data_IF_423079104780
#
_entry.id   IF_423079104780
#
_cell.length_a   1.000
_cell.length_b   1.000
_cell.length_c   1.000
_cell.angle_alpha   90.00
_cell.angle_beta   90.00
_cell.angle_gamma   90.00
#
_symmetry.space_group_name_H-M   'P 1'
#
loop_
_entity.id
_entity.type
_entity.pdbx_description
1 polymer ?
#
# COMPACT_ATOMS: atom_id res chain seq x y z
N UNK A 1 0.92 -6.95 26.62
CA UNK A 1 1.72 -8.04 26.38
C UNK A 1 3.01 -8.15 25.37
N UNK A 2 3.40 -8.88 25.49
CA UNK A 2 5.03 -8.35 25.11
C UNK A 2 5.42 -8.33 23.63
N UNK A 3 5.79 -6.97 23.31
CA UNK A 3 6.06 -7.24 21.36
C UNK A 3 7.05 -8.00 21.62
N UNK A 4 8.37 -8.01 22.33
CA UNK A 4 9.25 -9.11 22.08
C UNK A 4 8.66 -10.47 21.97
N UNK A 5 7.80 -11.25 21.89
CA UNK A 5 7.39 -11.94 21.50
C UNK A 5 6.65 -12.14 20.55
N UNK A 6 6.25 -11.75 19.92
CA UNK A 6 5.91 -11.59 18.66
C UNK A 6 7.50 -10.77 17.34
N UNK A 7 8.58 -9.87 17.81
CA UNK A 7 9.39 -9.45 17.08
C UNK A 7 10.23 -10.81 16.63
N UNK A 8 10.53 -11.82 17.85
CA UNK A 8 11.69 -12.96 17.99
C UNK A 8 11.30 -13.83 16.39
N UNK A 9 10.22 -14.25 16.42
CA UNK A 9 10.23 -15.18 15.31
C UNK A 9 10.65 -14.25 13.61
N UNK A 10 10.03 -12.86 13.50
CA UNK A 10 10.53 -12.09 12.55
C UNK A 10 11.92 -11.56 12.48
N UNK A 11 12.90 -11.23 13.93
CA UNK A 11 14.19 -11.12 13.54
C UNK A 11 14.73 -12.54 13.00
N UNK A 12 14.38 -13.47 14.08
CA UNK A 12 14.80 -15.05 13.14
C UNK A 12 14.67 -15.22 11.66
N UNK A 13 13.66 -14.65 10.85
CA UNK A 13 13.38 -14.69 9.76
C UNK A 13 14.34 -13.63 8.59
N UNK A 14 14.52 -12.81 9.39
CA UNK A 14 15.68 -12.02 9.28
C UNK A 14 16.64 -12.16 8.61
N UNK A 15 17.23 -12.89 10.14
CA UNK A 15 18.83 -13.38 10.50
C UNK A 15 19.02 -14.71 9.20
N UNK A 16 17.98 -15.33 9.22
CA UNK A 16 18.49 -16.85 8.45
C UNK A 16 18.41 -16.02 6.85
N UNK A 17 17.70 -15.06 6.23
CA UNK A 17 17.49 -14.32 4.83
C UNK A 17 19.30 -14.00 4.82
N UNK A 18 19.68 -12.83 5.79
CA UNK A 18 20.68 -12.57 5.79
C UNK A 18 21.92 -13.77 5.52
N UNK A 19 22.06 -14.36 6.31
CA UNK A 19 22.28 -15.55 6.11
C UNK A 19 22.54 -16.31 5.39
N UNK A 20 21.84 -16.46 4.47
CA UNK A 20 21.44 -17.48 2.90
C UNK A 20 22.18 -16.40 2.24
N UNK A 21 21.57 -15.39 2.37
CA UNK A 21 21.68 -14.18 0.38
C UNK A 21 23.40 -13.92 1.08
N UNK A 22 24.12 -14.09 2.14
CA UNK A 22 25.58 -13.71 2.21
C UNK A 22 26.21 -15.17 2.08
N UNK A 23 25.84 -15.89 2.15
CA UNK A 23 25.77 -17.76 1.26
C UNK A 23 26.18 -17.76 -0.21
N UNK A 24 25.05 -17.40 -0.34
CA UNK A 24 25.05 -17.51 -1.98
C UNK A 24 26.02 -15.91 -2.69
N UNK A 25 26.15 -14.86 -2.39
CA UNK A 25 27.07 -13.72 -2.09
C UNK A 25 28.74 -14.51 -2.39
N UNK A 26 29.00 -15.06 -1.39
CA UNK A 26 30.11 -15.79 -1.03
C UNK A 26 30.92 -16.77 -2.52
N UNK A 27 29.53 -17.23 -2.90
CA UNK A 27 29.76 -18.13 -4.39
C UNK A 27 30.31 -17.18 -5.44
N UNK A 28 30.01 -15.65 -5.40
CA UNK A 28 30.45 -15.09 -6.50
C UNK A 28 31.74 -14.36 -6.95
N UNK A 29 31.50 -13.89 -4.83
CA UNK A 29 33.09 -13.53 -4.61
C UNK A 29 33.89 -13.49 -4.96
N UNK A 30 35.21 -13.20 -5.21
CA UNK A 30 36.71 -13.62 -5.61
C UNK A 30 37.53 -14.62 -4.14
N UNK A 31 38.10 -15.70 -4.59
CA UNK A 31 38.63 -16.53 -3.29
C UNK A 31 39.30 -15.75 -2.34
N UNK A 32 39.94 -14.63 -2.72
CA UNK A 32 40.69 -13.75 -1.66
C UNK A 32 39.47 -13.52 -0.49
N UNK A 33 38.49 -12.97 -1.14
CA UNK A 33 37.28 -12.03 0.07
C UNK A 33 37.00 -13.01 0.74
N UNK A 34 36.70 -14.87 1.10
CA UNK A 34 36.92 -15.97 1.38
C UNK A 34 37.33 -15.62 2.70
N UNK A 35 38.41 -14.98 2.37
CA UNK A 35 39.59 -15.47 3.96
C UNK A 35 39.15 -14.43 4.79
N UNK A 36 38.18 -13.31 4.81
CA UNK A 36 38.17 -12.35 5.63
C UNK A 36 36.70 -12.42 6.10
N UNK A 37 36.55 -13.64 6.07
CA UNK A 37 34.79 -14.04 6.85
C UNK A 37 34.32 -13.10 7.58
N UNK A 38 34.99 -12.80 8.79
CA UNK A 38 34.34 -11.96 9.82
C UNK A 38 33.96 -10.35 8.90
N UNK A 39 35.15 -10.12 8.62
CA UNK A 39 34.79 -8.36 8.06
C UNK A 39 33.98 -8.19 7.09
N UNK A 40 33.33 -9.74 6.00
CA UNK A 40 32.63 -9.89 5.12
C UNK A 40 30.81 -9.72 5.86
N UNK A 41 30.72 -10.81 7.00
CA UNK A 41 29.63 -10.73 7.64
C UNK A 41 28.89 -9.27 8.07
N UNK A 42 30.07 -8.45 8.69
CA UNK A 42 29.65 -7.15 9.69
C UNK A 42 29.70 -6.41 8.54
N UNK A 43 30.43 -6.22 7.33
CA UNK A 43 30.02 -5.73 6.27
C UNK A 43 28.81 -5.91 5.58
N UNK A 44 28.25 -6.79 5.27
CA UNK A 44 26.91 -7.23 5.01
C UNK A 44 25.40 -6.78 5.69
N UNK A 45 25.80 -6.95 7.15
CA UNK A 45 25.45 -6.65 8.25
C UNK A 45 25.25 -4.79 8.25
N UNK A 46 26.17 -4.41 8.34
CA UNK A 46 26.35 -2.78 8.23
C UNK A 46 25.79 -2.27 6.76
N UNK A 47 25.98 -2.76 5.71
CA UNK A 47 25.08 -2.94 4.26
C UNK A 47 23.52 -2.58 4.23
N UNK A 48 22.92 -4.20 4.93
CA UNK A 48 21.62 -3.83 5.16
C UNK A 48 21.16 -3.07 5.77
N UNK A 49 21.62 -3.10 7.16
CA UNK A 49 21.42 -1.71 8.21
C UNK A 49 20.93 -0.75 7.47
N UNK A 50 22.21 0.17 6.96
CA UNK A 50 21.97 1.16 5.87
C UNK A 50 20.76 1.33 4.67
N UNK A 51 21.02 0.65 4.32
CA UNK A 51 20.13 0.20 2.92
C UNK A 51 18.38 0.41 3.65
N UNK A 52 18.21 -0.34 4.99
CA UNK A 52 16.93 -0.46 5.73
C UNK A 52 16.69 1.01 5.89
N UNK A 53 17.84 1.75 7.03
CA UNK A 53 17.83 2.98 7.29
C UNK A 53 17.61 3.99 5.85
N UNK A 54 17.64 3.93 4.78
CA UNK A 54 17.68 4.92 3.45
C UNK A 54 16.45 4.49 2.82
N UNK A 55 16.33 3.52 3.09
CA UNK A 55 14.62 2.99 1.84
C UNK A 55 15.08 2.84 1.00
N UNK A 56 16.21 2.31 -0.10
CA UNK A 56 16.96 2.37 -1.15
C UNK A 56 16.18 1.01 -1.57
N UNK A 57 15.86 1.48 -2.88
CA UNK A 57 15.38 0.17 -3.65
C UNK A 57 16.29 -0.83 -3.74
N UNK A 58 17.95 -0.71 -3.23
CA UNK A 58 18.82 -1.78 -3.20
C UNK A 58 18.03 -3.17 -1.97
N UNK A 59 17.26 -2.99 -1.32
CA UNK A 59 16.75 -3.63 -0.50
C UNK A 59 15.59 -4.70 -1.01
N UNK A 60 14.93 -4.26 -2.04
CA UNK A 60 13.90 -5.22 -3.11
C UNK A 60 14.87 -5.74 -3.76
N UNK A 61 16.07 -5.50 -4.57
CA UNK A 61 17.47 -6.08 -5.23
C UNK A 61 17.59 -7.47 -4.15
N UNK A 62 17.71 -7.21 -2.82
CA UNK A 62 18.05 -7.91 -2.66
C UNK A 62 17.37 -9.09 -1.85
N UNK A 63 15.83 -8.67 -1.34
CA UNK A 63 14.80 -9.55 -1.11
C UNK A 63 14.93 -10.45 -2.77
N UNK A 64 14.86 -9.88 -3.55
CA UNK A 64 14.25 -11.04 -5.10
C UNK A 64 15.39 -11.86 -5.33
N UNK A 65 16.88 -11.45 -5.50
CA UNK A 65 17.53 -12.03 -5.46
C UNK A 65 17.88 -13.45 -4.69
N UNK A 66 17.69 -12.96 -3.21
CA UNK A 66 17.59 -13.77 -2.41
C UNK A 66 16.48 -15.31 -2.53
N UNK A 67 15.02 -14.58 -3.12
CA UNK A 67 13.75 -15.30 -3.18
C UNK A 67 14.11 -16.43 -4.54
N UNK A 68 14.75 -15.46 -5.87
CA UNK A 68 14.92 -16.31 -7.08
C UNK A 68 16.31 -17.54 -6.71
N UNK A 69 16.96 -17.48 -5.76
CA UNK A 69 17.90 -18.28 -5.36
C UNK A 69 17.45 -19.14 -4.61
N UNK A 70 16.18 -19.37 -3.64
CA UNK A 70 15.22 -19.98 -2.86
C UNK A 70 14.77 -20.98 -3.98
N UNK A 71 14.19 -20.03 -4.89
CA UNK A 71 13.30 -21.10 -5.67
C UNK A 71 14.10 -22.14 -6.56
N UNK A 72 15.32 -21.43 -7.20
CA UNK A 72 16.44 -22.07 -7.74
C UNK A 72 17.04 -23.43 -7.49
N UNK A 73 17.22 -23.45 -5.78
CA UNK A 73 17.52 -24.33 -5.21
C UNK A 73 16.49 -25.41 -4.80
N UNK A 74 15.12 -25.05 -4.58
CA UNK A 74 14.20 -25.69 -4.14
C UNK A 74 13.80 -26.42 -5.54
N UNK A 75 13.94 -25.90 -6.90
CA UNK A 75 14.07 -26.72 -8.23
C UNK A 75 14.69 -27.75 -8.37
N UNK A 76 16.00 -27.29 -7.94
CA UNK A 76 17.32 -28.16 -8.69
C UNK A 76 16.83 -29.54 -7.26
N UNK A 77 16.51 -29.48 -5.89
CA UNK A 77 16.17 -30.13 -4.86
C UNK A 77 15.17 -31.38 -5.72
N UNK A 78 13.94 -30.55 -5.99
CA UNK A 78 12.54 -31.02 -6.47
C UNK A 78 13.92 -32.11 -7.76
N UNK A 79 14.07 -31.54 -8.44
CA UNK A 79 14.79 -32.35 -9.95
C UNK A 79 16.26 -33.63 -9.67
N UNK A 80 16.17 -33.53 -8.27
CA UNK A 80 17.32 -34.23 -8.06
C UNK A 80 17.38 -36.15 -8.91
N UNK A 81 16.33 -36.33 -8.84
CA UNK A 81 16.02 -37.95 -9.41
C UNK A 81 15.93 -37.75 -10.94
N UNK A 82 15.37 -36.31 -11.34
CA UNK A 82 15.48 -35.96 -13.20
C UNK A 82 17.08 -35.75 -13.34
N UNK A 83 18.12 -36.09 -14.30
CA UNK A 83 19.55 -36.13 -14.27
C UNK A 83 19.74 -34.66 -15.00
N UNK A 84 18.71 -35.33 -16.33
CA UNK A 84 18.69 -34.40 -17.11
C UNK A 84 18.09 -32.70 -16.99
N UNK A 85 17.05 -32.95 -16.41
CA UNK A 85 16.31 -31.72 -15.98
C UNK A 85 17.73 -30.99 -14.74
N UNK A 86 18.09 -31.58 -13.94
CA UNK A 86 18.95 -31.20 -13.09
C UNK A 86 20.09 -30.65 -13.32
N UNK A 87 20.65 -31.22 -14.71
CA UNK A 87 22.07 -30.63 -15.60
C UNK A 87 21.26 -29.47 -15.83
N UNK A 88 20.24 -29.02 -17.07
CA UNK A 88 19.99 -28.42 -17.88
C UNK A 88 19.61 -27.08 -17.19
N UNK A 89 19.45 -27.56 -15.13
CA UNK A 89 19.26 -25.92 -14.22
C UNK A 89 20.59 -25.48 -14.07
N UNK A 90 21.12 -26.19 -14.03
CA UNK A 90 22.57 -26.47 -13.77
C UNK A 90 23.62 -25.18 -14.66
N UNK A 91 23.04 -25.46 -16.02
CA UNK A 91 23.53 -24.67 -16.92
C UNK A 91 23.01 -23.52 -17.28
N UNK A 92 21.50 -23.23 -16.95
CA UNK A 92 20.64 -22.64 -16.84
C UNK A 92 21.12 -21.11 -16.01
N UNK A 93 21.36 -21.49 -14.82
CA UNK A 93 22.38 -20.68 -13.93
C UNK A 93 23.73 -20.30 -13.78
N UNK A 94 24.43 -20.47 -15.09
CA UNK A 94 25.69 -20.01 -15.11
C UNK A 94 26.35 -19.02 -14.29
N UNK A 95 27.21 -19.18 -13.13
CA UNK A 95 27.81 -18.41 -12.50
C UNK A 95 26.84 -17.59 -11.32
N UNK A 96 26.00 -18.29 -11.72
CA UNK A 96 24.32 -17.09 -11.26
C UNK A 96 24.05 -16.12 -11.78
N UNK A 97 24.55 -15.77 -12.60
CA UNK A 97 24.22 -14.54 -13.97
C UNK A 97 22.68 -14.61 -14.13
N UNK A 98 22.08 -15.53 -14.69
CA UNK A 98 20.84 -15.14 -14.88
C UNK A 98 19.87 -14.68 -13.71
N UNK A 99 20.11 -15.42 -12.73
CA UNK A 99 19.32 -14.86 -11.38
C UNK A 99 19.81 -13.41 -10.73
N UNK A 100 20.98 -12.91 -10.83
CA UNK A 100 21.36 -11.84 -10.81
C UNK A 100 20.67 -10.60 -11.49
N UNK A 101 20.23 -11.03 -13.28
CA UNK A 101 19.85 -10.23 -13.72
C UNK A 101 18.45 -10.19 -14.43
N UNK A 102 17.79 -11.26 -13.63
CA UNK A 102 16.00 -11.26 -13.43
C UNK A 102 16.05 -10.60 -11.97
N UNK A 103 16.76 -10.44 -11.51
CA UNK A 103 16.09 -10.25 -9.94
C UNK A 103 16.48 -8.22 -9.94
N UNK A 104 17.64 -7.80 -10.36
CA UNK A 104 18.03 -6.04 -11.08
C UNK A 104 16.54 -5.78 -11.61
N UNK A 105 16.08 -6.76 -12.94
CA UNK A 105 15.11 -6.30 -14.03
C UNK A 105 13.63 -6.06 -13.01
N UNK A 106 13.75 -7.39 -12.20
CA UNK A 106 12.62 -7.02 -11.66
C UNK A 106 12.41 -6.00 -10.29
N UNK A 107 13.59 -5.87 -9.92
CA UNK A 107 13.52 -4.63 -8.76
C UNK A 107 13.45 -3.64 -9.88
N UNK A 108 14.22 -3.07 -10.93
CA UNK A 108 13.61 -1.75 -11.74
C UNK A 108 12.41 -2.10 -12.14
N UNK A 109 11.65 -2.98 -12.61
CA UNK A 109 10.27 -2.75 -12.52
C UNK A 109 9.31 -2.41 -11.77
N UNK A 110 9.79 -2.60 -10.51
CA UNK A 110 9.42 -2.54 -9.21
C UNK A 110 9.56 -0.86 -8.94
N UNK A 111 10.51 -0.77 -9.20
CA UNK A 111 10.76 0.89 -8.71
C UNK A 111 10.04 1.72 -10.11
N UNK A 112 10.23 1.38 -11.25
CA UNK A 112 9.27 2.24 -12.45
C UNK A 112 7.65 2.33 -11.86
N UNK A 113 7.04 0.89 -11.79
CA UNK A 113 5.76 0.81 -11.10
C UNK A 113 5.52 1.56 -10.38
N UNK A 114 6.00 2.26 -9.25
CA UNK A 114 6.28 2.90 -8.69
C UNK A 114 6.14 4.33 -8.49
N UNK A 115 6.73 4.32 -9.31
CA UNK A 115 6.85 6.15 -9.89
C UNK A 115 6.23 6.48 -10.87
N UNK A 116 5.16 5.39 -11.35
CA UNK A 116 4.25 6.15 -12.07
C UNK A 116 2.77 5.56 -11.66
N UNK A 117 1.96 6.19 -10.85
CA UNK A 117 0.94 6.07 -10.62
C UNK A 117 -0.49 6.07 -11.73
N UNK A 118 -1.19 4.91 -11.68
CA UNK A 118 -2.31 5.08 -12.51
C UNK A 118 -3.41 5.27 -12.14
N UNK A 119 -4.67 5.62 -13.47
CA UNK A 119 -5.88 6.15 -12.72
C UNK A 119 -6.34 4.20 -12.98
N UNK A 120 -6.86 3.76 -11.61
CA UNK A 120 -7.89 2.63 -11.78
C UNK A 120 -9.21 2.93 -11.30
N UNK A 121 -10.60 2.86 -12.48
CA UNK A 121 -11.80 3.44 -12.80
C UNK A 121 -12.25 1.79 -12.40
N UNK A 122 -13.48 2.03 -11.14
CA UNK A 122 -14.41 1.36 -10.89
C UNK A 122 -15.89 1.92 -11.40
N UNK A 123 -16.97 1.35 -11.60
CA UNK A 123 -18.24 1.52 -12.23
C UNK A 123 -19.49 0.60 -11.17
N UNK A 124 -19.31 1.06 -10.06
CA UNK A 124 -20.33 0.23 -9.37
C UNK A 124 -21.69 0.68 -9.29
N UNK A 125 -22.47 -0.17 -9.74
CA UNK A 125 -24.02 -0.47 -9.74
C UNK A 125 -24.50 -0.67 -8.00
N UNK A 126 -25.85 -0.04 -7.57
CA UNK A 126 -25.80 0.17 -6.28
C UNK A 126 -27.58 -0.35 -6.59
N UNK A 127 -28.50 -0.88 -5.32
CA UNK A 127 -29.50 -1.28 -5.73
C UNK A 127 -30.29 0.02 -5.01
N UNK A 128 -30.17 0.82 -4.30
CA UNK A 128 -30.72 2.25 -4.29
C UNK A 128 -30.88 2.94 -5.22
N UNK A 129 -31.78 3.85 -5.54
CA UNK A 129 -31.48 5.19 -6.45
C UNK A 129 -30.59 5.98 -6.93
N UNK A 130 -30.30 6.28 -7.70
CA UNK A 130 -29.37 7.33 -8.15
C UNK A 130 -29.51 8.19 -9.30
N UNK A 131 -30.04 9.20 -8.92
CA UNK A 131 -30.76 10.25 -9.93
C UNK A 131 -29.62 10.53 -10.82
N UNK A 132 -27.95 10.85 -10.46
CA UNK A 132 -27.14 11.28 -11.46
C UNK A 132 -25.81 10.37 -10.57
N UNK A 133 -25.22 9.87 -11.82
CA UNK A 133 -23.65 9.21 -11.38
C UNK A 133 -22.91 9.68 -10.13
N UNK A 134 -22.38 9.54 -8.82
CA UNK A 134 -21.42 9.84 -7.83
C UNK A 134 -20.21 9.27 -8.48
N UNK A 135 -19.18 10.61 -8.63
CA UNK A 135 -18.29 10.63 -8.63
C UNK A 135 -17.21 11.06 -7.77
N UNK A 136 -15.98 9.63 -7.48
CA UNK A 136 -15.33 9.87 -6.10
C UNK A 136 -13.83 9.58 -6.93
N UNK A 137 -13.07 10.33 -6.49
CA UNK A 137 -11.89 10.38 -6.53
C UNK A 137 -11.07 9.84 -5.10
N UNK A 138 -10.59 8.41 -5.00
CA UNK A 138 -9.43 8.08 -3.63
C UNK A 138 -8.30 7.73 -3.95
N UNK A 139 -7.60 8.56 -2.94
CA UNK A 139 -5.99 7.81 -2.52
C UNK A 139 -5.78 7.50 -1.20
N UNK A 140 -4.97 5.95 -1.20
CA UNK A 140 -4.33 6.49 0.58
C UNK A 140 -3.08 5.72 0.45
N UNK A 141 -2.57 5.73 1.11
CA UNK A 141 -1.04 5.02 1.67
C UNK A 141 -0.02 5.65 0.76
N UNK A 142 -0.16 7.10 1.25
CA UNK A 142 0.54 8.02 0.32
C UNK A 142 2.67 7.62 0.98
N UNK A 143 2.74 7.58 2.49
CA UNK A 143 3.71 7.32 3.42
C UNK A 143 4.83 8.55 2.65
N UNK A 144 4.27 9.49 3.10
CA UNK A 144 4.78 10.70 2.68
C UNK A 144 6.51 10.78 3.07
N UNK A 145 7.91 10.90 2.38
CA UNK A 145 8.74 10.86 2.86
C UNK A 145 9.87 9.55 2.29
N UNK A 146 9.16 8.66 0.91
CA UNK A 146 9.85 8.18 -0.05
C UNK A 146 10.09 8.92 -1.24
N UNK A 147 11.36 8.68 -1.82
CA UNK A 147 11.97 9.57 -2.83
C UNK A 147 11.60 9.80 -4.14
N UNK A 148 10.29 9.28 -4.35
CA UNK A 148 9.98 9.67 -5.36
C UNK A 148 8.54 10.14 -5.48
N UNK A 149 7.79 10.31 -4.61
CA UNK A 149 6.30 10.78 -4.42
C UNK A 149 5.92 12.27 -4.65
N UNK A 150 7.19 13.14 -4.34
CA UNK A 150 7.04 14.71 -5.00
C UNK A 150 6.87 15.13 -6.09
N UNK A 151 7.67 14.18 -6.98
CA UNK A 151 7.30 15.04 -8.76
C UNK A 151 5.47 13.88 -9.06
N UNK A 152 4.94 13.33 -8.26
CA UNK A 152 3.89 12.94 -8.63
C UNK A 152 2.57 13.53 -8.50
N UNK A 153 2.69 14.72 -7.12
CA UNK A 153 1.57 15.67 -6.68
C UNK A 153 0.98 16.21 -7.72
N UNK A 154 1.81 17.50 -8.43
CA UNK A 154 1.09 17.86 -10.04
C UNK A 154 0.09 17.33 -10.95
N UNK A 155 0.64 16.15 -11.16
CA UNK A 155 -0.01 15.01 -11.75
C UNK A 155 -1.46 14.69 -11.35
N UNK A 156 -1.30 14.50 -9.76
CA UNK A 156 -2.70 14.27 -9.03
C UNK A 156 -3.60 15.06 -9.11
N UNK A 157 -2.92 16.42 -8.85
CA UNK A 157 -4.27 17.78 -9.04
C UNK A 157 -4.63 18.05 -10.03
N UNK A 158 -3.58 17.78 -11.45
CA UNK A 158 -4.14 17.77 -12.51
C UNK A 158 -5.32 16.57 -12.59
N UNK A 159 -5.26 15.39 -12.52
CA UNK A 159 -6.02 13.78 -12.40
C UNK A 159 -7.54 14.50 -11.72
N UNK A 160 -7.04 15.10 -10.98
CA UNK A 160 -8.43 15.28 -9.42
C UNK A 160 -9.20 16.06 -10.43
N UNK A 161 -8.58 17.28 -10.84
CA UNK A 161 -9.26 18.56 -10.94
C UNK A 161 -9.78 18.59 -12.55
N UNK A 162 -9.09 17.71 -13.75
CA UNK A 162 -10.06 17.29 -15.03
C UNK A 162 -10.94 16.49 -14.96
N UNK A 163 -10.51 15.75 -13.48
CA UNK A 163 -11.61 13.93 -13.70
C UNK A 163 -13.12 14.93 -13.21
N UNK A 164 -13.40 16.00 -13.22
CA UNK A 164 -15.10 16.15 -12.76
C UNK A 164 -15.42 15.37 -11.11
N UNK A 165 -15.02 15.14 -10.69
CA UNK A 165 -15.08 14.31 -9.26
C UNK A 165 -15.66 14.83 -7.77
N UNK A 166 -16.87 14.35 -7.65
CA UNK A 166 -18.18 15.08 -6.70
C UNK A 166 -17.06 15.23 -5.08
N UNK A 167 -16.51 14.37 -5.26
CA UNK A 167 -15.32 14.09 -3.92
C UNK A 167 -14.18 13.85 -4.02
N UNK A 168 -12.93 13.97 -3.32
CA UNK A 168 -11.65 13.42 -3.15
C UNK A 168 -11.62 13.19 -2.18
N UNK A 169 -11.12 12.45 -1.68
CA UNK A 169 -10.81 11.41 -0.24
C UNK A 169 -9.44 10.91 -0.08
N UNK A 170 -8.84 11.40 0.85
CA UNK A 170 -7.46 10.91 1.56
C UNK A 170 -7.85 9.72 1.95
N UNK A 171 -7.70 8.48 2.18
CA UNK A 171 -7.73 6.68 2.59
C UNK A 171 -7.26 6.98 3.74
N UNK A 172 -6.11 7.84 4.64
CA UNK A 172 -5.10 7.52 5.34
C UNK A 172 -3.97 6.74 4.99
N UNK A 173 -3.12 6.92 6.03
CA UNK A 173 -1.71 6.48 6.27
C UNK A 173 -0.75 7.56 4.91
N UNK A 174 -1.40 8.81 4.80
CA UNK A 174 -0.98 9.85 4.52
C UNK A 174 0.81 10.13 5.25
N UNK A 175 0.89 10.47 6.24
CA UNK A 175 2.49 10.50 6.68
C UNK A 175 2.62 9.28 7.67
N UNK A 176 4.30 9.04 7.79
CA UNK A 176 4.59 8.56 8.45
C UNK A 176 5.97 8.52 8.96
N UNK A 177 6.80 8.16 10.41
CA UNK A 177 7.70 8.54 11.26
C UNK A 177 9.18 9.39 10.46
N UNK A 178 8.65 8.88 9.15
CA UNK A 178 10.01 9.61 8.42
C UNK A 178 9.39 11.08 7.46
N UNK A 179 8.50 11.07 7.69
CA UNK A 179 7.91 12.54 6.75
C UNK A 179 8.29 13.37 7.51
N UNK A 180 9.07 14.42 7.15
CA UNK A 180 9.82 15.84 7.36
C UNK A 180 8.96 16.93 6.91
N UNK A 181 8.50 17.74 8.40
CA UNK A 181 7.66 18.56 8.28
C UNK A 181 7.71 19.48 7.11
N UNK A 182 8.88 19.74 6.39
CA UNK A 182 8.81 20.15 5.26
C UNK A 182 7.92 19.72 4.03
N UNK A 183 7.89 18.15 4.27
CA UNK A 183 6.65 17.18 3.13
C UNK A 183 5.55 17.62 3.92
N UNK A 184 5.14 17.75 4.84
CA UNK A 184 3.68 18.21 5.29
C UNK A 184 2.99 19.16 5.28
N UNK A 185 4.19 20.28 4.95
CA UNK A 185 3.57 21.60 5.01
C UNK A 185 3.37 21.75 3.32
N UNK A 186 4.67 21.40 2.42
CA UNK A 186 4.11 21.37 0.67
C UNK A 186 2.91 20.57 0.42
N UNK A 187 3.18 19.41 1.26
CA UNK A 187 1.18 18.30 0.89
C UNK A 187 -0.09 18.96 1.25
N UNK A 188 0.18 20.11 2.06
CA UNK A 188 -1.23 20.81 2.51
C UNK A 188 -1.53 21.77 1.86
N UNK A 189 -0.04 22.47 1.16
CA UNK A 189 -0.26 23.52 -0.08
C UNK A 189 -0.67 23.10 -1.26
N UNK A 190 -0.12 21.94 -1.90
CA UNK A 190 -1.00 21.08 -2.62
C UNK A 190 -2.42 20.85 -2.35
N UNK A 191 -2.98 19.93 -1.13
CA UNK A 191 -4.46 20.16 -1.10
C UNK A 191 -5.55 21.04 -1.41
N UNK A 192 -4.87 22.54 -1.08
CA UNK A 192 -5.60 23.70 -1.56
C UNK A 192 -6.03 23.96 -2.99
N UNK A 193 -5.22 23.06 -3.77
CA UNK A 193 -5.21 23.46 -5.28
C UNK A 193 -6.30 22.52 -5.79
N UNK A 194 -6.72 20.81 -4.77
CA UNK A 194 -7.70 20.60 -5.21
C UNK A 194 -8.82 20.90 -5.48
N UNK A 195 -9.71 20.62 -6.35
CA UNK A 195 -11.24 21.37 -6.94
C UNK A 195 -12.14 19.95 -6.64
N UNK A 196 -12.99 19.94 -6.34
CA UNK A 196 -14.30 19.00 -6.43
C UNK A 196 -15.77 19.65 -6.43
N UNK A 197 -16.40 19.32 -6.57
CA UNK A 197 -17.93 19.75 -6.38
C UNK A 197 -18.50 20.36 -4.76
N UNK A 198 -18.14 18.65 -4.11
CA UNK A 198 -18.60 18.38 -2.63
C UNK A 198 -17.20 18.54 -2.07
N UNK A 199 -16.60 18.85 -2.07
CA UNK A 199 -15.27 18.83 -1.03
C UNK A 199 -14.42 17.84 -0.88
N UNK A 200 -13.19 17.38 -0.21
CA UNK A 200 -12.23 16.57 -0.20
C UNK A 200 -12.53 16.53 1.43
N UNK A 201 -12.14 15.39 1.59
CA UNK A 201 -12.31 14.45 2.97
C UNK A 201 -11.12 13.95 3.39
N UNK A 202 -10.92 13.46 4.37
CA UNK A 202 -9.99 12.42 4.95
C UNK A 202 -10.23 12.18 5.92
N UNK A 203 -10.17 10.75 5.75
CA UNK A 203 -9.67 9.54 7.35
C UNK A 203 -8.62 9.16 8.08
N UNK A 204 -8.50 9.09 9.13
CA UNK A 204 -6.96 8.86 9.32
C UNK A 204 -6.55 7.06 8.96
N UNK A 205 -5.56 6.81 8.81
CA UNK A 205 -4.71 5.60 9.24
C UNK A 205 -4.12 5.24 10.42
N UNK A 206 -3.35 3.98 10.61
CA UNK A 206 -3.10 3.50 11.46
C UNK A 206 -1.67 4.03 11.66
N UNK A 207 -1.12 4.58 11.06
CA UNK A 207 0.42 5.34 10.40
C UNK A 207 0.51 7.00 10.79
N UNK A 208 -0.79 7.33 10.88
CA UNK A 208 -0.88 8.64 11.06
C UNK A 208 -1.31 9.03 12.06
N UNK A 209 -0.40 10.21 12.74
CA UNK A 209 -1.08 11.09 13.90
C UNK A 209 -1.94 12.24 13.96
N UNK A 210 -2.93 12.00 14.34
CA UNK A 210 -4.07 13.31 14.05
C UNK A 210 -3.97 13.64 15.41
N UNK A 211 -3.03 14.91 15.54
CA UNK A 211 -3.32 15.87 16.66
C UNK A 211 -4.10 17.23 16.55
N UNK A 212 -4.32 18.36 17.39
CA UNK A 212 -5.08 19.05 17.20
C UNK A 212 -3.96 20.17 16.22
N UNK A 213 -2.74 19.82 15.92
CA UNK A 213 -2.25 20.73 14.82
C UNK A 213 -2.38 20.27 13.30
N UNK A 214 -2.08 19.22 13.49
CA UNK A 214 -2.78 18.03 11.99
C UNK A 214 -4.03 18.55 11.32
N UNK A 215 -4.87 18.10 12.49
CA UNK A 215 -6.30 18.30 12.24
C UNK A 215 -6.56 19.98 11.40
N UNK A 216 -6.01 21.18 12.04
CA UNK A 216 -5.89 22.10 11.55
C UNK A 216 -5.57 22.98 10.25
N UNK A 217 -4.20 21.81 10.44
CA UNK A 217 -3.87 21.68 9.14
C UNK A 217 -4.55 21.32 7.72
N UNK A 218 -4.91 20.41 7.84
CA UNK A 218 -6.35 19.33 7.14
C UNK A 218 -7.64 20.60 7.05
N UNK A 219 -7.86 20.73 7.75
CA UNK A 219 -9.00 22.10 8.12
C UNK A 219 -8.88 23.36 7.24
N UNK A 220 -7.58 23.74 7.25
CA UNK A 220 -7.10 25.16 6.84
C UNK A 220 -6.55 25.09 5.22
N UNK A 221 -6.63 23.40 5.03
CA UNK A 221 -6.35 23.25 3.62
C UNK A 221 -8.11 22.83 2.56
N UNK A 222 -8.91 22.98 3.28
CA UNK A 222 -10.56 22.76 2.81
C UNK A 222 -10.48 21.49 2.55
N UNK A 223 -9.96 20.37 3.15
CA UNK A 223 -10.25 18.92 3.61
C UNK A 223 -10.96 19.16 5.01
N UNK A 224 -11.93 18.02 5.09
CA UNK A 224 -12.69 17.42 6.23
C UNK A 224 -12.22 16.81 6.73
N UNK A 225 -11.94 16.45 8.13
CA UNK A 225 -11.47 15.25 8.71
C UNK A 225 -12.86 14.54 9.32
N UNK A 226 -12.75 13.14 9.14
CA UNK A 226 -14.05 12.19 9.47
C UNK A 226 -13.72 11.70 10.66
N UNK A 227 -14.21 11.51 11.39
CA UNK A 227 -14.01 10.32 12.81
C UNK A 227 -14.90 10.08 13.14
N UNK A 228 -15.33 9.14 13.08
CA UNK A 228 -16.99 8.57 13.31
C UNK A 228 -17.99 9.10 13.17
N UNK A 229 -18.17 10.22 11.98
CA UNK A 229 -18.67 10.93 11.74
C UNK A 229 -19.47 10.29 9.65
N UNK A 230 -20.85 10.72 9.84
CA UNK A 230 -21.96 10.53 9.39
C UNK A 230 -22.43 11.71 8.13
N UNK A 231 -22.23 12.02 7.14
CA UNK A 231 -22.37 13.20 6.43
C UNK A 231 -23.41 12.53 5.44
N UNK A 232 -24.98 13.31 5.42
CA UNK A 232 -25.32 14.22 4.03
C UNK A 232 -24.97 14.57 3.01
N UNK A 233 -24.30 14.48 1.92
CA UNK A 233 -23.59 15.24 1.06
C UNK A 233 -25.17 15.27 -0.44
N UNK A 234 -24.78 16.90 -0.31
CA UNK A 234 -26.01 17.35 -1.54
C UNK A 234 -27.26 16.66 -1.53
N UNK A 235 -27.84 16.29 -0.35
CA UNK A 235 -29.35 15.23 -0.26
C UNK A 235 -29.41 13.91 -0.84
N UNK A 236 -28.06 13.52 -1.10
CA UNK A 236 -28.11 12.71 -2.48
C UNK A 236 -27.16 11.23 -1.75
N UNK A 237 -26.46 11.40 -1.24
CA UNK A 237 -25.90 10.05 -0.40
C UNK A 237 -24.89 10.47 0.88
N UNK A 238 -25.35 9.28 1.87
CA UNK A 238 -24.12 9.39 2.74
C UNK A 238 -23.08 8.66 2.59
N UNK A 239 -21.87 9.66 3.28
CA UNK A 239 -20.50 9.02 3.20
C UNK A 239 -20.19 9.35 4.78
N UNK A 240 -19.34 8.09 5.08
CA UNK A 240 -19.69 7.57 6.92
C UNK A 240 -17.87 7.54 6.59
N UNK A 241 -17.29 8.64 7.29
CA UNK A 241 -16.14 8.34 7.70
C UNK A 241 -15.65 7.71 9.05
N UNK A 242 -15.29 6.32 9.30
CA UNK A 242 -14.25 5.55 10.72
C UNK A 242 -13.57 6.31 11.16
N UNK A 243 -12.98 5.89 12.13
CA UNK A 243 -11.41 6.15 13.17
C UNK A 243 -10.92 4.70 12.40
N UNK A 244 -9.55 4.99 12.49
CA UNK A 244 -8.89 3.60 12.18
C UNK A 244 -8.74 2.38 13.45
N UNK A 245 -8.70 1.54 13.26
CA UNK A 245 -8.71 -0.04 13.81
C UNK A 245 -7.82 0.13 15.38
N UNK A 246 -6.54 0.65 15.17
CA UNK A 246 -5.63 1.12 16.09
C UNK A 246 -5.73 2.08 16.90
N UNK A 247 -6.96 2.86 17.15
CA UNK A 247 -7.42 3.91 17.85
C UNK A 247 -7.65 3.49 19.03
N UNK A 248 -8.48 2.06 18.64
CA UNK A 248 -9.18 1.57 19.50
C UNK A 248 -10.56 2.07 19.74
N UNK A 249 -11.16 3.17 19.29
CA UNK A 249 -11.91 4.35 19.11
C UNK A 249 -13.33 4.12 18.09
N UNK A 250 -12.94 3.32 17.17
CA UNK A 250 -13.98 3.16 16.16
C UNK A 250 -15.22 2.36 16.43
N UNK A 251 -16.14 3.36 16.22
CA UNK A 251 -17.34 3.22 16.22
C UNK A 251 -18.27 1.92 15.54
N UNK A 252 -18.63 0.96 15.63
CA UNK A 252 -19.91 0.09 14.83
C UNK A 252 -20.94 0.87 13.69
N UNK A 253 -20.77 0.16 12.71
CA UNK A 253 -21.64 0.75 11.73
C UNK A 253 -23.23 0.71 12.26
N UNK A 254 -23.64 -0.34 13.05
CA UNK A 254 -24.98 -0.08 13.62
C UNK A 254 -25.64 0.80 14.25
N UNK A 255 -24.50 1.46 14.97
CA UNK A 255 -24.41 2.98 15.72
C UNK A 255 -24.52 4.41 15.32
N UNK A 256 -23.18 4.40 14.11
CA UNK A 256 -23.45 4.95 13.52
C UNK A 256 -24.80 5.55 12.39
N UNK A 257 -24.99 4.36 11.57
CA UNK A 257 -26.44 4.43 10.83
C UNK A 257 -27.45 4.49 11.26
N UNK A 258 -27.97 4.45 12.33
CA UNK A 258 -29.06 4.22 13.57
C UNK A 258 -30.44 5.59 13.19
N UNK A 259 -29.63 6.67 12.49
CA UNK A 259 -30.72 7.97 12.31
C UNK A 259 -30.72 8.08 10.04
N UNK A 260 -30.00 7.41 9.76
CA UNK A 260 -29.70 7.81 8.40
C UNK A 260 -31.00 7.15 7.91
N UNK A 261 -31.15 7.84 6.85
CA UNK A 261 -32.47 7.13 5.48
C UNK A 261 -31.59 6.38 4.56
N UNK A 262 -32.20 4.98 4.95
CA UNK A 262 -32.09 3.83 4.27
C UNK A 262 -31.90 3.83 2.72
N UNK A 263 -32.73 4.69 2.23
CA UNK A 263 -33.26 5.08 1.14
C UNK A 263 -31.97 4.94 0.34
N UNK A 264 -31.36 6.48 0.57
CA UNK A 264 -30.32 6.94 -0.15
C UNK A 264 -28.17 6.19 0.07
N UNK A 265 -27.97 5.63 -1.11
CA UNK A 265 -27.05 4.74 -1.09
C UNK A 265 -26.33 5.41 0.43
N UNK A 266 -25.53 4.40 0.93
CA UNK A 266 -24.65 5.11 1.80
C UNK A 266 -22.57 4.39 1.60
N UNK A 267 -22.41 4.85 1.78
CA UNK A 267 -20.75 5.40 1.23
C UNK A 267 -19.82 4.95 2.37
N UNK A 268 -18.97 4.10 2.91
CA UNK A 268 -18.07 3.79 3.89
C UNK A 268 -16.90 4.39 3.77
N UNK A 269 -16.26 4.79 4.11
CA UNK A 269 -14.40 5.00 4.13
C UNK A 269 -14.05 4.49 5.57
N UNK A 270 -12.94 3.69 5.28
CA UNK A 270 -12.28 3.13 6.39
C UNK A 270 -10.95 3.41 5.85
N UNK A 271 -9.80 3.24 6.79
CA UNK A 271 -8.59 2.91 5.95
C UNK A 271 -8.27 1.16 6.05
N UNK A 272 -8.41 0.46 7.16
CA UNK A 272 -8.48 -1.10 6.94
C UNK A 272 -9.78 -1.52 6.87
N UNK A 273 -10.12 -2.39 5.35
CA UNK A 273 -10.97 -3.02 5.13
C UNK A 273 -11.76 -4.08 6.37
N UNK A 274 -13.21 -3.04 6.57
CA UNK A 274 -13.80 -4.29 7.31
C UNK A 274 -14.59 -5.03 7.11
N UNK A 275 -15.02 -6.28 8.30
CA UNK A 275 -15.55 -7.41 7.57
C UNK A 275 -16.89 -7.02 6.75
N UNK A 276 -17.01 -8.07 5.84
CA UNK A 276 -18.39 -7.97 5.24
C UNK A 276 -19.26 -8.69 5.72
N UNK A 277 -19.30 -8.93 6.78
CA UNK A 277 -20.79 -9.33 7.63
C UNK A 277 -21.52 -8.25 8.11
N UNK A 278 -20.23 -7.41 8.68
CA UNK A 278 -20.87 -5.83 9.31
C UNK A 278 -21.41 -5.22 8.16
N UNK A 279 -20.64 -5.13 6.69
CA UNK A 279 -21.49 -4.23 5.92
C UNK A 279 -22.60 -4.27 5.36
N UNK A 280 -22.96 -5.99 5.28
CA UNK A 280 -24.09 -6.13 4.47
C UNK A 280 -25.00 -6.21 5.57
N UNK A 281 -24.96 -6.30 7.49
CA UNK A 281 -25.75 -6.50 7.72
C UNK A 281 -26.67 -4.83 8.08
N UNK A 282 -25.45 -3.98 8.01
CA UNK A 282 -26.00 -2.61 7.94
C UNK A 282 -26.18 -1.87 6.28
N UNK A 283 -26.46 -2.61 5.66
CA UNK A 283 -26.87 -2.24 4.43
C UNK A 283 -26.04 -1.05 3.86
N UNK A 284 -24.84 -1.84 3.64
CA UNK A 284 -23.86 -0.28 3.21
C UNK A 284 -23.96 -0.99 1.68
N UNK A 285 -23.79 0.38 0.77
CA UNK A 285 -23.93 -0.36 -0.51
C UNK A 285 -22.33 -0.12 -1.17
N UNK A 286 -21.64 1.09 -0.84
CA UNK A 286 -20.02 0.55 -1.16
C UNK A 286 -19.05 0.84 0.31
N UNK A 287 -18.13 0.24 0.55
CA UNK A 287 -16.87 0.47 1.24
C UNK A 287 -15.51 0.68 0.56
N UNK A 288 -14.96 1.55 0.86
CA UNK A 288 -13.75 2.13 0.03
C UNK A 288 -12.37 2.03 1.30
N UNK A 289 -11.37 1.40 0.78
CA UNK A 289 -10.65 1.10 1.96
C UNK A 289 -9.38 1.34 1.63
N UNK A 290 -7.95 1.16 2.10
CA UNK A 290 -6.76 1.16 1.71
C UNK A 290 -5.70 0.11 2.39
N UNK A 291 -4.63 0.38 3.09
CA UNK A 291 -3.75 -0.37 4.30
C UNK A 291 -3.15 -1.82 3.83
N UNK A 292 -3.22 -2.20 2.83
CA UNK A 292 -3.18 -3.48 2.32
C UNK A 292 -1.93 -3.26 1.28
N UNK A 293 -1.80 -2.21 0.81
CA UNK A 293 -1.11 -2.12 -0.64
C UNK A 293 -0.80 -2.57 -1.56
N UNK A 294 -2.11 -3.72 -1.47
CA UNK A 294 -2.22 -4.66 -2.89
C UNK A 294 -0.98 -5.85 -2.45
N UNK A 295 -0.35 -5.62 -1.66
CA UNK A 295 0.86 -6.78 -0.94
C UNK A 295 2.02 -6.68 -1.66
N UNK A 296 2.00 -5.48 -2.02
CA UNK A 296 3.14 -4.27 -2.37
C UNK A 296 4.38 -4.92 -3.14
N UNK A 297 5.07 -6.11 -2.97
CA UNK A 297 6.20 -6.82 -3.30
C UNK A 297 5.88 -8.15 -3.50
N UNK A 298 5.59 -8.64 -4.33
CA UNK A 298 5.59 -10.35 -4.97
C UNK A 298 6.03 -11.21 -3.64
N UNK A 299 5.70 -11.91 -3.65
CA UNK A 299 4.70 -12.55 -3.85
C UNK A 299 3.40 -12.66 -2.44
N UNK A 300 3.62 -11.87 -2.19
CA UNK A 300 3.05 -11.15 -0.82
C UNK A 300 1.52 -10.86 -1.30
N UNK A 301 1.23 -10.29 -2.30
CA UNK A 301 0.00 -10.12 -2.97
C UNK A 301 -1.22 -11.51 -3.15
N UNK A 302 -0.32 -12.92 -2.57
CA UNK A 302 -1.11 -13.68 -2.81
C UNK A 302 -2.22 -14.00 -1.10
N UNK A 303 -1.36 -12.72 -0.49
CA UNK A 303 -2.14 -13.19 0.95
C UNK A 303 -2.82 -11.98 1.79
N UNK A 304 -3.15 -10.73 0.48
CA UNK A 304 -3.91 -9.69 1.03
C UNK A 304 -4.96 -9.46 -0.12
N UNK A 305 -5.79 -8.96 0.04
CA UNK A 305 -7.24 -8.63 -0.95
C UNK A 305 -6.59 -6.91 -1.23
N UNK A 306 -7.34 -7.13 -2.54
CA UNK A 306 -7.17 -5.64 -3.60
C UNK A 306 -7.75 -5.86 -4.59
N UNK A 307 -8.74 -4.70 -4.74
CA UNK A 307 -9.43 -4.19 -5.95
C UNK A 307 -10.90 -4.27 -5.59
N UNK A 308 -11.64 -4.35 -6.19
CA UNK A 308 -12.81 -4.45 -6.62
C UNK A 308 -13.37 -6.05 -6.11
N UNK A 309 -14.43 -6.19 -4.45
CA UNK A 309 -15.16 -7.06 -4.31
C UNK A 309 -17.08 -6.77 -4.87
N UNK A 310 -17.87 -7.78 -5.19
CA UNK A 310 -18.91 -8.34 -4.65
C UNK A 310 -19.48 -9.18 -3.83
N UNK A 311 -19.70 -8.63 -2.68
CA UNK A 311 -20.23 -9.35 -1.72
C UNK A 311 -21.74 -9.71 -1.37
N UNK A 312 -22.17 -9.56 -2.65
CA UNK A 312 -24.16 -9.46 -2.40
C UNK A 312 -24.25 -8.23 -2.81
N UNK A 313 -25.05 -7.70 -1.35
CA UNK A 313 -25.85 -6.47 -1.20
C UNK A 313 -24.35 -5.63 -1.57
N UNK A 314 -23.99 -5.47 -0.17
CA UNK A 314 -22.59 -4.78 -0.11
C UNK A 314 -21.16 -4.96 -1.03
N UNK A 315 -20.60 -4.17 -1.92
CA UNK A 315 -20.06 -3.51 -2.41
C UNK A 315 -18.67 -2.90 -1.73
N UNK A 316 -17.05 -3.84 -2.90
CA UNK A 316 -16.47 -3.44 -1.50
C UNK A 316 -14.89 -3.02 -2.83
N UNK A 317 -14.22 -2.03 -2.20
CA UNK A 317 -12.73 -1.45 -2.95
C UNK A 317 -12.21 -1.45 -1.96
N UNK A 318 -10.72 -2.24 -2.48
CA UNK A 318 -9.48 -2.39 -1.42
C UNK A 318 -8.33 -1.81 -2.51
N UNK A 319 -7.95 -0.33 -2.08
CA UNK A 319 -6.74 0.60 -3.19
C UNK A 319 -5.62 -0.27 -2.53
N UNK A 320 -4.56 -0.46 -3.73
CA UNK A 320 -3.04 -0.64 -3.57
C UNK A 320 -2.17 0.35 -3.16
N UNK A 321 -3.23 1.63 -2.72
CA UNK A 321 -2.64 2.74 -2.32
C UNK A 321 -1.94 3.85 -3.21
N UNK A 322 -1.26 5.02 -3.33
CA UNK A 322 -0.96 5.82 -4.34
C UNK A 322 0.54 6.34 -4.07
N UNK A 323 0.94 5.54 -3.04
CA UNK A 323 2.95 5.71 -2.47
C UNK A 323 2.84 4.50 -2.04
N UNK A 324 4.45 3.69 -1.34
CA UNK A 324 4.93 3.00 -1.03
C UNK A 324 5.41 2.89 0.31
N UNK A 325 5.37 1.95 1.32
CA UNK A 325 5.27 1.83 2.79
C UNK A 325 7.11 1.30 2.53
N UNK A 326 7.78 1.64 3.74
CA UNK A 326 9.31 1.07 3.77
C UNK A 326 10.46 1.57 2.60
N UNK A 327 9.90 0.49 1.89
CA UNK A 327 11.46 1.16 0.39
C UNK A 327 10.15 1.54 -1.13
N UNK A 328 11.33 1.81 -1.96
CA UNK A 328 10.15 2.95 -2.74
C UNK A 328 10.37 1.78 -4.24
N UNK A 329 9.76 0.26 -3.67
CA UNK A 329 9.30 -0.41 -4.87
C UNK A 329 8.08 -0.97 -4.92
N UNK A 330 7.38 -1.57 -5.99
CA UNK A 330 6.23 -2.10 -6.19
C UNK A 330 5.58 -2.80 -7.13
N UNK A 331 5.55 -4.03 -7.03
CA UNK A 331 6.21 -5.35 -7.86
C UNK A 331 4.97 -6.04 -8.07
N UNK A 332 4.00 -6.20 -7.36
CA UNK A 332 2.40 -6.60 -7.46
C UNK A 332 1.73 -5.72 -8.43
N UNK A 333 0.72 -4.79 -7.43
CA UNK A 333 -0.20 -4.09 -8.15
C UNK A 333 0.41 -2.62 -8.35
N UNK A 334 0.10 -1.68 -9.52
CA UNK A 334 -0.25 -0.50 -9.73
C UNK A 334 0.10 0.58 -8.34
N UNK A 335 0.87 1.39 -8.37
CA UNK A 335 0.33 2.93 -7.92
C UNK A 335 -0.82 3.45 -8.07
N UNK A 336 -1.75 3.73 -7.33
CA UNK A 336 -3.16 4.34 -8.32
C UNK A 336 -3.90 5.07 -7.48
N UNK A 337 -4.34 6.08 -8.06
CA UNK A 337 -5.52 6.71 -7.42
C UNK A 337 -6.63 6.06 -8.50
N UNK A 338 -7.74 6.39 -7.02
CA UNK A 338 -9.18 5.20 -7.52
C UNK A 338 -9.87 5.82 -7.84
N UNK A 339 -10.34 5.86 -9.00
CA UNK A 339 -11.46 6.61 -9.94
C UNK A 339 -13.13 5.52 -9.84
N UNK A 340 -14.26 6.44 -8.80
CA UNK A 340 -15.44 5.17 -8.69
C UNK A 340 -16.45 6.07 -8.98
N UNK A 341 -17.30 5.62 -10.17
CA UNK A 341 -18.58 5.99 -10.39
C UNK A 341 -19.75 4.81 -9.69
N UNK A 342 -20.56 5.74 -8.85
CA UNK A 342 -21.81 5.06 -8.32
C UNK A 342 -22.93 5.35 -8.86
N UNK A 343 -23.71 4.56 -9.80
CA UNK A 343 -25.21 4.76 -10.54
C UNK A 343 -26.29 3.53 -10.19
#
# INVERSE_FOLDING_TARGET
MNYLFWSLPFLVIILLFVFYFGKIMLKVLPPKVKNYHLIYWISLIILIGFNIYLRTPLMGFLIYFTLFHMIYDLLRLLSYPFKKVNNFLKKLNYKEYPILVISILFTLYGVLNAMHPVVTSYNIKVDKQVDEPIKIAFISDLHLGTPYLNENFQNLIKTVNEGNYDIFVLGGDIFDEWTTEKEKEHFFEILKEIKTKNGSYYIEGNHDVLNEETYQKYTSSGVRVLQNEVLLIDNKYYLVGRKDKMTREVQGLEQMLKNVDMTLPIIVLEHQPTSVKELEENKVDLSISGHTHGGQIWPANYFVKYGYYDNGYSKSIISSGYGEWGMPIKTTYHSELVSITIY
#
